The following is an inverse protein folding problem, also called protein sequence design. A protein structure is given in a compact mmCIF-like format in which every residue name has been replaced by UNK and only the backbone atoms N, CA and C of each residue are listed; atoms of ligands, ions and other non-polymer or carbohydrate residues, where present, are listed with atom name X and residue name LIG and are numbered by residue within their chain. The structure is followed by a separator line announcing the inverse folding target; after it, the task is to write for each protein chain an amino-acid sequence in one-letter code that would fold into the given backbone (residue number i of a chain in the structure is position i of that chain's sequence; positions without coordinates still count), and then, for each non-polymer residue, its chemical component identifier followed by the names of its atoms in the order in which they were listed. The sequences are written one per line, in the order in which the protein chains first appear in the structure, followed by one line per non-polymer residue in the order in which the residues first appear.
data_IF_887835299695
#
_entry.id   IF_887835299695
#
_cell.length_a   1.000
_cell.length_b   1.000
_cell.length_c   1.000
_cell.angle_alpha   90.00
_cell.angle_beta   90.00
_cell.angle_gamma   90.00
#
_symmetry.space_group_name_H-M   'P 1'
#
loop_
_entity.id
_entity.type
_entity.pdbx_description
1 polymer ?
#
# COMPACT_ATOMS: atom_id res chain seq x y z
N UNK A 1 0.40 35.55 -25.89
CA UNK A 1 0.73 36.42 -24.77
C UNK A 1 0.84 35.47 -23.55
N UNK A 2 2.07 35.03 -23.15
CA UNK A 2 2.45 34.16 -21.72
C UNK A 2 1.10 34.42 -20.87
N UNK A 3 0.69 33.59 -20.17
CA UNK A 3 -0.53 33.47 -19.29
C UNK A 3 0.17 34.46 -17.99
N UNK A 4 -0.02 35.13 -17.12
CA UNK A 4 0.43 35.60 -16.09
C UNK A 4 -0.28 34.98 -15.05
N UNK A 5 1.44 34.53 -14.06
CA UNK A 5 0.86 33.28 -13.12
C UNK A 5 0.28 34.02 -11.85
N UNK A 6 -1.01 33.77 -11.69
CA UNK A 6 -2.04 34.26 -10.67
C UNK A 6 -1.52 33.34 -9.33
N UNK A 7 -0.64 33.43 -8.58
CA UNK A 7 -0.02 33.06 -7.70
C UNK A 7 -1.71 32.61 -6.45
N UNK A 8 -2.37 33.77 -6.24
CA UNK A 8 -3.39 33.29 -5.74
C UNK A 8 -4.98 32.56 -5.62
N UNK A 9 -5.24 32.47 -7.39
CA UNK A 9 -6.13 31.74 -8.02
C UNK A 9 -5.43 30.50 -7.55
N UNK A 10 -3.97 30.40 -7.95
CA UNK A 10 -3.32 28.84 -7.80
C UNK A 10 -3.63 28.32 -6.59
N UNK A 11 -3.28 29.12 -5.67
CA UNK A 11 -3.47 28.40 -4.37
C UNK A 11 -4.79 28.54 -3.84
N UNK A 12 -5.77 29.10 -4.52
CA UNK A 12 -7.45 28.63 -4.06
C UNK A 12 -7.49 27.49 -4.72
N UNK A 13 -7.34 27.21 -6.25
CA UNK A 13 -7.47 25.53 -7.03
C UNK A 13 -6.72 24.87 -5.98
N UNK A 14 -5.45 24.80 -5.68
CA UNK A 14 -5.29 23.66 -4.48
C UNK A 14 -5.97 23.75 -3.14
N UNK A 15 -6.57 24.33 -2.73
CA UNK A 15 -7.40 24.58 -1.19
C UNK A 15 -8.81 23.77 -1.87
N UNK A 16 -9.35 23.84 -3.07
CA UNK A 16 -10.20 23.47 -3.51
C UNK A 16 -10.32 22.24 -4.12
N UNK A 17 -8.78 21.86 -4.56
CA UNK A 17 -8.38 20.27 -5.05
C UNK A 17 -8.40 19.27 -3.52
N UNK A 18 -8.29 20.02 -2.30
CA UNK A 18 -7.42 19.43 -1.36
C UNK A 18 -9.24 18.73 -0.73
N UNK A 19 -10.21 19.76 -0.44
CA UNK A 19 -11.51 19.55 0.26
C UNK A 19 -12.25 18.76 -0.71
N UNK A 20 -12.25 18.35 -2.39
CA UNK A 20 -12.73 17.74 -3.08
C UNK A 20 -12.00 16.30 -3.08
N UNK A 21 -10.72 16.58 -2.75
CA UNK A 21 -9.89 15.17 -2.21
C UNK A 21 -10.40 14.04 -0.97
N UNK A 22 -11.02 15.23 -0.21
CA UNK A 22 -11.65 14.67 1.50
C UNK A 22 -12.91 14.24 1.28
N UNK A 23 -14.18 14.80 0.81
CA UNK A 23 -15.18 14.45 0.11
C UNK A 23 -15.08 13.05 -0.77
N UNK A 24 -13.77 13.00 -1.94
CA UNK A 24 -13.73 11.89 -2.01
C UNK A 24 -13.60 10.29 -1.83
N UNK A 25 -12.51 10.52 -0.72
CA UNK A 25 -12.44 9.89 0.30
C UNK A 25 -13.75 9.24 1.49
N UNK A 26 -14.38 10.41 1.37
CA UNK A 26 -15.65 10.26 2.13
C UNK A 26 -16.68 9.45 1.69
N UNK A 27 -16.64 9.77 0.30
CA UNK A 27 -17.62 8.75 -0.13
C UNK A 27 -17.21 7.54 -0.34
N UNK A 28 -16.36 7.17 -0.71
CA UNK A 28 -16.00 5.57 -0.38
C UNK A 28 -16.10 4.87 0.99
N UNK A 29 -16.01 5.79 1.43
CA UNK A 29 -16.19 5.23 3.45
C UNK A 29 -17.75 5.27 3.47
N UNK A 30 -18.66 6.12 3.24
CA UNK A 30 -19.24 6.12 3.00
C UNK A 30 -20.50 4.51 2.22
N UNK A 31 -19.69 4.41 1.18
CA UNK A 31 -20.13 3.18 0.07
C UNK A 31 -19.95 1.88 0.75
N UNK A 32 -18.17 1.78 1.17
CA UNK A 32 -18.18 0.63 1.95
C UNK A 32 -19.53 0.29 3.58
N UNK A 33 -19.75 1.55 4.40
CA UNK A 33 -20.88 1.12 5.12
C UNK A 33 -22.05 0.69 4.48
N UNK A 34 -22.23 1.61 3.62
CA UNK A 34 -23.89 0.47 3.11
C UNK A 34 -23.64 -1.02 2.29
N UNK A 35 -22.41 -0.82 1.48
CA UNK A 35 -21.50 -2.16 0.71
C UNK A 35 -20.79 -2.91 1.31
N UNK A 36 -20.83 -3.19 2.46
CA UNK A 36 -19.56 -4.01 2.84
C UNK A 36 -18.57 -4.81 2.01
N UNK A 37 -18.91 -5.37 1.14
CA UNK A 37 -18.43 -6.51 -0.53
C UNK A 37 -17.60 -5.41 -1.05
N UNK A 38 -17.59 -4.10 -1.03
CA UNK A 38 -17.08 -3.39 -1.68
C UNK A 38 -15.63 -2.87 -1.49
N UNK A 39 -15.52 -3.50 -0.26
CA UNK A 39 -14.06 -3.52 1.19
C UNK A 39 -13.43 -3.90 0.35
N UNK A 40 -13.87 -5.90 -0.21
CA UNK A 40 -13.46 -6.66 -0.58
C UNK A 40 -12.90 -6.46 -1.95
N UNK A 41 -13.57 -5.58 -3.14
CA UNK A 41 -12.77 -4.65 -4.28
C UNK A 41 -11.58 -3.68 -4.10
N UNK A 42 -12.20 -2.82 -2.87
CA UNK A 42 -11.27 -1.98 -2.49
C UNK A 42 -10.10 -2.76 -1.84
N UNK A 43 -9.73 -4.44 -1.42
CA UNK A 43 -8.72 -5.02 -0.94
C UNK A 43 -7.76 -5.43 -1.97
N UNK A 44 -8.60 -6.14 -2.97
CA UNK A 44 -7.87 -6.37 -4.22
C UNK A 44 -7.10 -5.28 -4.85
N UNK A 45 -7.45 -3.87 -5.39
CA UNK A 45 -6.87 -2.66 -5.62
C UNK A 45 -5.62 -2.11 -4.64
N UNK A 46 -5.74 -1.73 -3.54
CA UNK A 46 -5.11 -1.84 -2.23
C UNK A 46 -3.95 -2.90 -2.17
N UNK A 47 -3.87 -3.94 -2.26
CA UNK A 47 -2.81 -5.31 -2.28
C UNK A 47 -1.84 -4.84 -3.55
N UNK A 48 -2.13 -3.93 -4.28
CA UNK A 48 -1.10 -3.62 -5.58
C UNK A 48 -0.40 -2.25 -5.13
N UNK A 49 -0.99 -0.89 -4.20
CA UNK A 49 -0.22 -0.28 -3.90
C UNK A 49 0.15 -0.42 -2.38
N UNK A 50 1.28 -0.94 -2.08
CA UNK A 50 1.38 -1.37 -1.08
C UNK A 50 2.46 -0.33 -0.41
N UNK A 51 2.95 0.82 -1.26
CA UNK A 51 3.94 1.87 -1.12
C UNK A 51 2.50 2.96 -0.93
N UNK A 52 1.56 3.21 -1.37
CA UNK A 52 0.78 4.40 -0.67
C UNK A 52 0.30 3.91 0.30
N UNK A 53 -0.56 5.08 1.40
CA UNK A 53 -1.26 5.23 2.23
C UNK A 53 -2.55 5.11 1.72
N UNK A 54 -3.50 4.63 2.41
CA UNK A 54 -5.15 3.87 2.24
C UNK A 54 -5.86 4.94 1.83
N UNK A 55 -5.70 6.45 2.24
CA UNK A 55 -6.13 7.87 1.76
C UNK A 55 -5.71 7.90 0.19
N UNK A 56 -4.49 7.82 -0.01
CA UNK A 56 -4.24 7.44 -1.32
C UNK A 56 -4.67 6.94 -2.23
N UNK A 57 -4.61 5.73 -1.91
CA UNK A 57 -5.16 4.47 -2.61
C UNK A 57 -6.27 4.24 -3.29
N UNK A 58 -7.41 5.14 -2.41
CA UNK A 58 -9.07 5.80 -2.38
C UNK A 58 -8.63 6.90 -3.35
N UNK A 59 -7.62 7.73 -3.22
CA UNK A 59 -8.01 8.77 -4.11
C UNK A 59 -7.19 8.01 -5.62
N UNK A 60 -6.34 6.89 -5.60
CA UNK A 60 -6.44 6.34 -6.90
C UNK A 60 -7.11 5.85 -7.51
N UNK A 61 -8.04 5.07 -6.52
CA UNK A 61 -9.39 3.54 -7.04
C UNK A 61 -10.40 4.79 -7.55
N UNK A 62 -10.71 5.53 -6.86
CA UNK A 62 -11.98 6.40 -7.12
C UNK A 62 -11.30 7.44 -8.55
N UNK A 63 -10.16 7.93 -8.93
CA UNK A 63 -10.06 8.40 -9.93
C UNK A 63 -9.63 7.88 -11.18
N UNK A 64 -8.61 6.59 -11.06
CA UNK A 64 -8.69 5.23 -11.98
C UNK A 64 -8.69 3.77 -11.33
N UNK A 65 -9.91 3.67 -11.61
CA UNK A 65 -9.86 2.02 -10.38
C UNK A 65 -9.07 0.92 -11.36
N UNK A 66 -8.73 1.40 -13.00
CA UNK A 66 -7.91 0.48 -13.33
C UNK A 66 -6.75 0.77 -13.63
N UNK A 67 -6.17 1.66 -12.30
CA UNK A 67 -4.15 1.65 -12.20
C UNK A 67 -3.62 0.88 -12.00
N UNK A 68 -2.49 0.11 -12.65
CA UNK A 68 -1.67 -1.12 -12.39
C UNK A 68 -0.30 -0.18 -11.68
N UNK A 69 0.03 0.80 -11.92
CA UNK A 69 1.12 1.25 -11.22
C UNK A 69 1.51 3.13 -11.35
N UNK A 70 1.01 3.05 -10.24
CA UNK A 70 0.94 4.92 -10.15
C UNK A 70 2.64 5.66 -9.79
N UNK A 71 2.90 6.70 -10.58
CA UNK A 71 4.07 6.99 -9.97
C UNK A 71 4.10 8.64 -10.25
N UNK A 72 4.91 9.46 -9.77
CA UNK A 72 4.89 10.79 -10.21
C UNK A 72 5.92 10.87 -11.35
N UNK A 73 5.73 12.00 -12.55
CA UNK A 73 6.35 12.64 -13.51
C UNK A 73 7.52 12.08 -13.67
N UNK A 74 8.03 12.43 -12.53
CA UNK A 74 9.70 11.99 -13.07
C UNK A 74 10.04 10.47 -12.50
N UNK A 75 9.12 9.26 -11.52
CA UNK A 75 10.05 8.50 -11.29
C UNK A 75 9.44 7.36 -12.43
N UNK A 76 7.93 7.78 -12.82
CA UNK A 76 7.63 7.12 -14.23
C UNK A 76 9.06 7.17 -15.69
N UNK A 77 9.21 9.14 -15.67
CA UNK A 77 10.09 9.26 -16.88
C UNK A 77 11.39 8.40 -16.73
N UNK A 78 11.92 7.74 -15.32
CA UNK A 78 13.07 7.37 -15.22
C UNK A 78 13.09 5.92 -15.34
N UNK A 79 11.86 5.44 -15.07
CA UNK A 79 11.81 4.23 -15.20
C UNK A 79 11.86 3.84 -16.87
N UNK A 80 10.37 4.94 -17.58
CA UNK A 80 10.35 4.61 -19.17
C UNK A 80 11.72 5.09 -20.23
N UNK A 81 12.54 5.87 -19.55
CA UNK A 81 14.04 6.32 -19.91
C UNK A 81 14.92 5.08 -19.72
N UNK A 82 15.20 4.42 -18.59
CA UNK A 82 15.55 3.29 -18.50
C UNK A 82 15.44 2.02 -19.68
N UNK A 83 14.46 1.57 -19.82
CA UNK A 83 13.73 0.45 -20.66
C UNK A 83 13.50 1.20 -21.87
N UNK A 84 13.33 2.34 -22.47
CA UNK A 84 14.05 2.78 -23.94
C UNK A 84 15.58 2.58 -24.20
N UNK A 85 15.98 2.56 -22.70
CA UNK A 85 17.64 2.11 -23.66
C UNK A 85 17.99 0.63 -23.70
N UNK A 86 17.21 0.04 -22.85
CA UNK A 86 17.38 -1.86 -23.35
C UNK A 86 16.61 -1.94 -24.43
N UNK A 87 15.40 -1.43 -24.97
CA UNK A 87 14.44 -1.88 -26.13
C UNK A 87 14.96 -0.82 -27.02
N UNK A 88 16.30 -0.61 -27.77
CA UNK A 88 16.51 0.21 -28.89
C UNK A 88 15.49 -0.32 -30.01
N UNK A 89 15.15 0.38 -30.76
CA UNK A 89 14.61 0.41 -32.22
C UNK A 89 15.97 -0.26 -32.79
N UNK A 90 15.53 -0.68 -34.09
CA UNK A 90 16.39 -1.39 -35.08
C UNK A 90 17.53 -0.58 -35.80
N UNK A 91 17.42 0.51 -36.04
CA UNK A 91 17.87 1.75 -35.79
C UNK A 91 18.85 2.62 -35.23
N UNK A 92 18.90 1.87 -33.60
CA UNK A 92 19.74 2.06 -32.72
C UNK A 92 18.78 3.41 -32.01
N UNK A 93 17.95 3.84 -32.55
CA UNK A 93 17.16 5.62 -31.83
C UNK A 93 16.61 4.44 -30.47
N UNK A 94 16.52 5.19 -29.46
CA UNK A 94 15.50 5.18 -28.39
C UNK A 94 14.07 5.46 -28.76
N UNK A 95 13.28 4.70 -28.53
CA UNK A 95 11.66 4.67 -28.18
C UNK A 95 11.43 5.62 -27.49
N UNK A 96 10.17 6.21 -27.45
CA UNK A 96 9.75 6.90 -26.86
C UNK A 96 8.33 6.61 -25.90
N UNK A 97 9.08 6.45 -24.81
CA UNK A 97 8.30 5.46 -23.32
C UNK A 97 7.30 6.55 -22.52
N UNK A 98 7.56 7.49 -22.44
CA UNK A 98 7.23 8.72 -21.83
C UNK A 98 5.68 8.52 -21.49
N UNK A 99 5.51 9.76 -20.58
CA UNK A 99 3.73 9.86 -20.76
C UNK A 99 3.11 10.25 -21.87
N UNK A 100 1.89 9.62 -22.53
CA UNK A 100 1.28 10.38 -23.29
C UNK A 100 1.03 11.96 -23.17
N UNK A 101 0.55 12.16 -24.35
CA UNK A 101 0.56 13.91 -24.36
C UNK A 101 -1.51 14.28 -24.09
N UNK A 102 -1.59 15.02 -22.93
CA UNK A 102 -2.85 14.82 -22.60
C UNK A 102 -3.72 13.95 -21.81
N UNK A 103 -2.41 13.26 -20.94
CA UNK A 103 -2.38 12.17 -20.00
C UNK A 103 -3.33 12.78 -18.77
N UNK A 104 -4.18 12.84 -18.20
CA UNK A 104 -4.65 13.40 -16.74
C UNK A 104 -3.71 12.93 -15.35
N UNK A 105 -3.56 13.51 -14.56
CA UNK A 105 -2.72 13.23 -13.66
C UNK A 105 -4.04 13.08 -12.47
N UNK A 106 -3.52 12.06 -11.69
CA UNK A 106 -4.23 11.24 -10.74
C UNK A 106 -3.82 12.17 -9.23
N UNK A 107 -4.81 12.76 -8.64
CA UNK A 107 -4.30 13.90 -7.52
C UNK A 107 -4.25 13.32 -6.32
N UNK A 108 -2.84 13.03 -5.43
CA UNK A 108 -2.95 12.49 -4.10
C UNK A 108 -2.42 13.33 -3.52
N UNK A 109 -2.33 13.06 -1.94
CA UNK A 109 -1.99 13.72 -0.65
C UNK A 109 -0.49 13.72 -0.68
N UNK A 110 0.84 14.77 -0.98
CA UNK A 110 2.01 14.35 -0.40
C UNK A 110 2.72 15.12 0.48
N UNK A 111 3.37 14.23 1.73
CA UNK A 111 3.82 15.26 2.69
C UNK A 111 5.29 16.41 2.24
N UNK A 112 4.38 17.60 2.83
CA UNK A 112 5.13 18.70 2.40
C UNK A 112 5.78 19.96 3.84
N UNK A 113 6.52 20.21 3.86
CA UNK A 113 7.19 21.42 5.21
C UNK A 113 6.26 22.13 5.20
N UNK A 114 5.45 23.16 5.71
CA UNK A 114 4.52 24.44 5.92
C UNK A 114 5.08 24.89 6.93
N UNK A 115 5.88 26.17 6.93
CA UNK A 115 6.40 27.52 7.24
C UNK A 115 5.05 28.29 8.08
N UNK A 116 5.19 28.37 9.40
CA UNK A 116 4.32 29.21 9.92
C UNK A 116 5.25 30.88 10.53
N UNK A 117 4.71 31.52 10.20
CA UNK A 117 5.20 33.13 10.70
C UNK A 117 4.33 33.22 11.98
N UNK A 118 4.98 34.35 12.65
CA UNK A 118 4.31 34.83 13.89
C UNK A 118 4.11 36.17 13.68
N UNK A 119 2.67 36.92 13.83
CA UNK A 119 2.43 38.39 13.12
C UNK A 119 2.51 39.27 14.76
N UNK A 120 2.34 39.79 14.65
CA UNK A 120 2.52 41.46 15.63
C UNK A 120 1.47 41.23 16.50
N UNK A 121 0.31 40.32 16.29
CA UNK A 121 -0.49 40.00 17.47
C UNK A 121 -0.33 38.80 17.90
N UNK A 122 0.70 37.76 18.03
CA UNK A 122 1.46 36.81 18.43
C UNK A 122 1.13 35.23 17.57
N UNK A 123 -0.30 35.72 16.53
CA UNK A 123 -0.64 34.48 16.26
C UNK A 123 0.38 33.95 15.08
N UNK A 124 0.04 32.91 14.90
CA UNK A 124 1.05 32.01 13.86
C UNK A 124 -0.06 31.76 12.91
N UNK A 125 0.78 32.41 11.25
CA UNK A 125 0.31 32.67 10.04
C UNK A 125 0.90 31.29 9.01
N UNK A 126 0.43 31.02 8.28
CA UNK A 126 0.90 30.09 7.19
C UNK A 126 1.36 31.41 6.05
N UNK A 127 2.63 30.69 5.93
CA UNK A 127 3.39 31.50 4.83
C UNK A 127 3.26 32.02 3.68
N UNK A 128 2.28 30.64 3.16
CA UNK A 128 1.14 31.07 2.16
C UNK A 128 -0.07 32.09 2.26
N UNK A 129 -0.33 31.89 3.29
CA UNK A 129 -1.54 33.05 3.50
C UNK A 129 -1.05 34.23 4.05
N UNK A 130 0.17 34.28 4.84
CA UNK A 130 0.53 35.57 5.27
C UNK A 130 0.33 36.42 4.30
N UNK A 131 0.65 38.47 4.47
CA UNK A 131 0.39 39.27 3.70
C UNK A 131 2.07 39.69 3.23
N UNK A 132 1.86 40.53 2.40
CA UNK A 132 3.43 40.61 1.94
C UNK A 132 4.49 40.93 2.74
N UNK A 133 3.78 42.10 3.33
CA UNK A 133 4.84 42.66 4.76
C UNK A 133 5.10 41.24 5.59
N UNK A 134 4.74 40.49 5.96
CA UNK A 134 5.12 39.52 6.66
C UNK A 134 5.82 38.45 6.34
N UNK A 135 5.57 38.32 4.93
CA UNK A 135 6.65 37.63 3.66
C UNK A 135 7.86 38.15 3.57
N UNK A 136 8.25 39.77 3.59
CA UNK A 136 9.04 40.61 3.60
C UNK A 136 10.09 40.11 4.70
N UNK A 137 9.38 40.60 5.95
CA UNK A 137 10.29 40.16 7.31
C UNK A 137 10.33 39.25 7.65
N UNK A 138 10.26 38.12 7.01
CA UNK A 138 10.37 37.37 7.02
C UNK A 138 11.66 36.41 6.22
N UNK A 139 11.33 37.09 5.09
CA UNK A 139 12.67 36.57 3.99
C UNK A 139 14.23 37.65 4.54
N UNK A 140 13.72 38.81 5.21
CA UNK A 140 15.40 39.72 6.33
C UNK A 140 15.69 38.55 7.47
N UNK A 141 14.89 37.54 7.86
CA UNK A 141 15.30 36.93 9.19
C UNK A 141 14.76 37.69 10.22
N UNK A 142 14.09 38.38 10.07
CA UNK A 142 12.95 39.64 11.06
C UNK A 142 12.28 38.84 12.15
N UNK A 143 11.46 37.51 11.58
CA UNK A 143 10.27 36.80 11.93
C UNK A 143 10.32 35.74 12.11
N UNK A 144 9.93 35.35 13.69
CA UNK A 144 9.54 34.12 14.06
C UNK A 144 8.92 33.50 13.84
N UNK A 145 9.75 31.87 13.12
CA UNK A 145 8.54 30.99 12.19
C UNK A 145 9.37 29.52 12.58
N UNK A 146 8.23 28.65 12.66
CA UNK A 146 8.65 27.26 12.63
C UNK A 146 7.87 26.60 11.50
N UNK A 147 8.61 25.19 11.08
CA UNK A 147 8.23 24.20 10.30
C UNK A 147 7.43 23.20 10.86
N UNK A 148 6.49 22.40 9.88
CA UNK A 148 5.42 21.65 10.54
C UNK A 148 5.16 20.77 9.72
N UNK A 149 5.23 19.69 9.62
CA UNK A 149 4.93 18.44 8.44
C UNK A 149 3.18 18.48 8.26
N UNK A 150 3.44 18.93 6.70
CA UNK A 150 1.71 18.68 6.39
C UNK A 150 1.42 18.27 5.04
N UNK A 151 0.43 18.34 4.55
CA UNK A 151 0.22 17.97 3.76
C UNK A 151 -0.48 18.47 2.18
N UNK A 152 0.52 18.78 1.17
CA UNK A 152 0.05 19.59 0.01
C UNK A 152 -1.17 18.09 -0.66
N UNK A 153 -1.19 18.62 -2.51
CA UNK A 153 -1.54 18.10 -3.44
C UNK A 153 -0.26 17.64 -4.55
N UNK A 154 -0.42 16.69 -4.83
CA UNK A 154 0.61 15.93 -5.82
C UNK A 154 0.00 15.13 -6.82
N UNK A 155 0.50 14.83 -8.14
CA UNK A 155 0.53 14.82 -9.09
C UNK A 155 1.07 13.47 -9.54
N UNK A 156 0.76 12.34 -9.28
CA UNK A 156 1.22 11.32 -10.19
C UNK A 156 0.34 10.42 -11.71
N UNK A 157 0.93 9.71 -12.04
CA UNK A 157 0.47 8.95 -13.73
C UNK A 157 0.57 7.26 -13.45
N UNK A 158 -0.61 6.64 -13.63
CA UNK A 158 -0.51 5.10 -13.96
C UNK A 158 0.08 5.01 -15.27
N UNK A 159 0.96 4.14 -15.31
CA UNK A 159 1.40 3.56 -16.32
C UNK A 159 1.26 3.01 -17.57
N UNK A 160 -0.29 3.01 -17.46
CA UNK A 160 -1.09 2.68 -18.95
C UNK A 160 -1.45 4.25 -19.71
N UNK A 161 -0.88 4.95 -18.52
CA UNK A 161 -0.57 6.28 -19.61
C UNK A 161 0.33 6.99 -19.94
N UNK A 162 1.04 6.03 -20.52
CA UNK A 162 2.70 6.35 -20.68
C UNK A 162 2.45 5.33 -22.44
N UNK A 163 3.20 5.64 -22.88
CA UNK A 163 3.95 4.96 -24.61
C UNK A 163 4.78 3.90 -24.29
N UNK A 164 4.68 3.25 -23.08
CA UNK A 164 5.58 1.81 -22.78
C UNK A 164 4.11 0.81 -23.04
N UNK A 165 4.87 0.15 -24.45
CA UNK A 165 4.23 -1.27 -24.36
C UNK A 165 3.87 -2.00 -23.51
N UNK A 166 2.66 -2.50 -23.30
CA UNK A 166 2.15 -3.78 -22.20
C UNK A 166 3.18 -4.62 -21.81
N UNK A 167 4.02 -5.15 -22.67
CA UNK A 167 4.74 -6.81 -22.55
C UNK A 167 5.80 -5.86 -21.40
N UNK A 168 6.16 -4.90 -21.47
CA UNK A 168 7.35 -3.90 -20.72
C UNK A 168 6.78 -3.41 -19.28
N UNK A 169 5.50 -3.88 -18.92
CA UNK A 169 5.49 -3.43 -17.77
C UNK A 169 6.00 -4.36 -16.32
N UNK A 170 6.30 -4.10 -15.59
CA UNK A 170 7.14 -4.27 -13.99
C UNK A 170 6.34 -5.92 -14.13
N UNK A 171 6.69 -6.78 -13.89
CA UNK A 171 6.13 -8.22 -13.76
C UNK A 171 5.61 -8.44 -12.57
N UNK A 172 5.43 -7.26 -11.42
CA UNK A 172 4.69 -7.18 -10.23
C UNK A 172 3.33 -7.32 -10.75
N UNK A 173 3.03 -6.77 -12.05
CA UNK A 173 1.52 -6.61 -12.28
C UNK A 173 1.10 -7.76 -12.47
N UNK A 174 1.50 -9.02 -13.24
CA UNK A 174 0.89 -10.27 -13.67
C UNK A 174 1.63 -11.53 -13.59
N UNK A 175 1.63 -12.00 -12.71
CA UNK A 175 2.00 -13.44 -12.45
C UNK A 175 1.23 -13.77 -11.86
N UNK A 176 0.12 -14.44 -12.16
CA UNK A 176 -1.07 -15.83 -11.94
C UNK A 176 0.07 -16.88 -11.93
N UNK A 177 0.33 -17.56 -10.84
CA UNK A 177 1.08 -19.11 -10.42
C UNK A 177 -0.12 -20.16 -10.70
N UNK A 178 0.55 -20.68 -11.36
CA UNK A 178 0.42 -22.61 -11.49
C UNK A 178 -0.41 -23.37 -10.65
N UNK A 179 -0.46 -24.64 -10.80
CA UNK A 179 -1.69 -25.21 -10.00
C UNK A 179 -1.97 -25.31 -8.86
N UNK A 180 -3.34 -24.85 -8.37
CA UNK A 180 -3.11 -23.94 -7.15
C UNK A 180 -2.53 -24.94 -5.70
N UNK A 181 -3.29 -25.67 -5.30
CA UNK A 181 -2.56 -26.52 -4.37
C UNK A 181 -1.03 -26.50 -3.82
N UNK A 182 0.16 -26.71 -4.62
CA UNK A 182 1.16 -26.76 -4.80
C UNK A 182 1.81 -25.66 -4.38
N UNK A 183 1.50 -24.46 -4.95
CA UNK A 183 1.69 -23.14 -4.92
C UNK A 183 1.29 -22.36 -3.43
N UNK A 184 -0.15 -22.86 -2.67
CA UNK A 184 -0.45 -22.44 -1.65
C UNK A 184 0.49 -23.11 -0.47
N UNK A 185 1.11 -24.36 -1.06
CA UNK A 185 1.78 -24.88 0.46
C UNK A 185 3.10 -24.44 -0.04
N UNK A 186 3.83 -24.16 -1.13
CA UNK A 186 5.31 -23.87 -0.93
C UNK A 186 5.06 -22.20 -0.49
N UNK A 187 4.21 -21.25 -0.87
CA UNK A 187 3.68 -20.38 -0.09
C UNK A 187 3.81 -19.86 1.47
N UNK A 188 3.19 -21.09 2.07
CA UNK A 188 2.81 -21.33 3.52
C UNK A 188 4.28 -21.80 3.83
N UNK A 189 5.11 -22.74 2.82
CA UNK A 189 6.27 -22.61 3.61
C UNK A 189 7.18 -21.66 3.97
N UNK A 190 7.45 -20.70 2.61
CA UNK A 190 7.78 -19.56 2.79
C UNK A 190 7.55 -18.74 4.59
N UNK A 191 6.18 -18.18 4.17
CA UNK A 191 5.69 -17.62 4.89
C UNK A 191 6.51 -18.20 6.53
N UNK A 192 6.17 -19.45 6.95
CA UNK A 192 6.85 -20.10 7.97
C UNK A 192 8.57 -20.04 8.36
N UNK A 193 9.26 -19.69 7.42
CA UNK A 193 10.67 -19.81 7.38
C UNK A 193 10.44 -17.86 7.26
N UNK A 194 9.61 -17.25 6.76
CA UNK A 194 9.86 -15.69 7.27
C UNK A 194 9.41 -15.95 8.88
N UNK A 195 8.39 -16.22 9.29
CA UNK A 195 8.04 -15.98 10.50
C UNK A 195 9.50 -16.76 11.80
N UNK A 196 9.95 -17.66 11.29
CA UNK A 196 11.06 -18.24 11.87
C UNK A 196 12.09 -17.48 12.13
N UNK A 197 12.02 -16.31 11.08
CA UNK A 197 13.87 -15.86 10.72
C UNK A 197 12.79 -14.33 12.18
N UNK A 198 11.67 -13.97 12.07
CA UNK A 198 11.48 -12.79 13.10
C UNK A 198 10.74 -13.37 14.02
N UNK A 199 11.44 -14.86 14.40
CA UNK A 199 10.97 -15.56 16.14
C UNK A 199 10.05 -15.55 16.15
N UNK A 200 9.22 -15.79 15.35
CA UNK A 200 7.75 -16.44 15.76
C UNK A 200 8.07 -17.82 15.29
N UNK A 201 7.63 -18.87 16.37
CA UNK A 201 7.22 -19.98 16.02
C UNK A 201 6.07 -20.61 15.06
N UNK A 202 5.98 -21.43 14.18
CA UNK A 202 4.82 -22.14 13.60
C UNK A 202 4.76 -23.50 13.85
N UNK A 203 4.08 -24.13 14.02
CA UNK A 203 3.68 -25.33 14.50
C UNK A 203 1.96 -25.71 14.13
N UNK A 204 2.00 -27.40 14.44
CA UNK A 204 1.03 -27.43 14.35
C UNK A 204 0.30 -28.09 15.53
N UNK A 205 -1.07 -27.62 15.80
CA UNK A 205 -1.97 -28.16 17.00
C UNK A 205 -1.91 -28.98 17.38
N UNK A 206 -1.60 -29.86 18.77
CA UNK A 206 -1.36 -31.32 19.48
C UNK A 206 -3.20 -31.65 19.58
N UNK A 207 -4.30 -30.77 19.21
CA UNK A 207 -5.46 -31.74 19.20
C UNK A 207 -6.09 -31.42 17.71
N UNK A 208 -6.57 -32.57 16.87
CA UNK A 208 -7.75 -32.26 16.18
C UNK A 208 -8.94 -31.72 16.08
N UNK A 209 -8.85 -30.45 16.11
CA UNK A 209 -10.72 -30.02 16.41
C UNK A 209 -11.21 -29.14 14.81
N UNK A 210 -12.72 -29.08 14.68
CA UNK A 210 -12.97 -28.96 13.56
C UNK A 210 -13.34 -27.27 13.90
N UNK A 211 -13.21 -27.33 15.10
CA UNK A 211 -14.15 -25.31 15.35
C UNK A 211 -12.70 -24.19 14.93
N UNK A 212 -11.59 -24.85 15.69
CA UNK A 212 -10.22 -24.05 15.31
C UNK A 212 -9.43 -24.20 14.39
N UNK A 213 -9.20 -23.11 13.15
CA UNK A 213 -8.29 -23.42 12.27
C UNK A 213 -6.94 -23.19 12.63
N UNK A 214 -6.79 -21.71 13.31
CA UNK A 214 -5.58 -21.26 13.94
C UNK A 214 -5.24 -20.65 15.45
N UNK A 215 -4.36 -20.28 15.73
CA UNK A 215 -4.31 -19.46 17.08
C UNK A 215 -3.08 -19.25 17.25
N UNK A 216 -3.18 -17.46 17.28
CA UNK A 216 -1.79 -16.69 18.00
C UNK A 216 -1.58 -16.79 19.18
N UNK A 217 -0.97 -16.78 19.74
CA UNK A 217 -0.43 -16.32 21.31
C UNK A 217 0.86 -15.35 21.43
N UNK A 218 0.40 -14.64 22.17
CA UNK A 218 1.54 -14.01 22.95
C UNK A 218 2.51 -14.17 23.24
N UNK A 219 3.21 -15.40 22.62
CA UNK A 219 4.31 -15.56 23.34
C UNK A 219 4.93 -16.43 21.41
N UNK A 220 4.82 -15.33 21.19
CA UNK A 220 5.51 -15.79 19.08
C UNK A 220 5.28 -17.45 18.45
N UNK A 221 4.18 -17.37 19.20
CA UNK A 221 3.45 -19.13 18.70
C UNK A 221 2.11 -19.08 18.28
N UNK A 222 2.62 -19.79 16.82
CA UNK A 222 1.20 -19.70 15.77
C UNK A 222 0.80 -21.38 15.97
N UNK A 223 -0.66 -21.41 16.15
CA UNK A 223 -0.54 -23.28 16.44
C UNK A 223 -1.77 -23.12 15.06
N UNK A 224 -1.28 -24.25 14.16
CA UNK A 224 -2.08 -23.92 13.12
C UNK A 224 -2.89 -25.52 13.18
N UNK A 225 -4.18 -25.50 12.49
CA UNK A 225 -5.10 -26.83 12.83
C UNK A 225 -4.31 -28.08 11.65
N UNK A 226 -3.86 -28.96 11.58
CA UNK A 226 -3.39 -29.98 11.03
C UNK A 226 -4.43 -30.70 10.20
N UNK A 227 -5.94 -30.51 9.81
CA UNK A 227 -6.77 -31.01 9.11
C UNK A 227 -6.85 -29.70 8.15
N UNK A 228 -5.67 -28.62 7.64
CA UNK A 228 -6.39 -27.98 6.85
C UNK A 228 -5.58 -28.67 5.27
N UNK A 229 -6.86 -28.08 4.68
CA UNK A 229 -5.99 -28.06 3.46
C UNK A 229 -4.84 -26.84 3.19
N UNK A 230 -3.90 -27.34 1.81
CA UNK A 230 -3.12 -26.14 1.64
C UNK A 230 -3.33 -24.72 1.41
N UNK A 231 -4.44 -24.75 0.66
CA UNK A 231 -5.00 -23.26 0.95
C UNK A 231 -5.60 -22.73 2.39
N UNK A 232 -6.73 -23.72 2.72
CA UNK A 232 -7.20 -23.23 4.22
C UNK A 232 -5.81 -22.83 5.31
N UNK A 233 -4.58 -24.19 5.07
CA UNK A 233 -3.27 -23.38 6.08
C UNK A 233 -2.96 -22.42 5.64
N UNK A 234 -2.70 -21.58 3.98
CA UNK A 234 -1.64 -20.73 3.91
C UNK A 234 -2.79 -19.44 4.41
N UNK A 235 -4.78 -19.56 4.05
CA UNK A 235 -5.33 -18.19 4.63
C UNK A 235 -5.33 -18.43 6.14
N UNK A 236 -5.25 -19.60 6.96
CA UNK A 236 -5.06 -19.49 8.16
C UNK A 236 -3.78 -19.04 8.94
N UNK A 237 -2.71 -19.16 8.43
CA UNK A 237 -1.23 -18.78 8.40
C UNK A 237 -0.86 -17.22 8.75
N UNK A 238 -1.54 -16.48 7.32
CA UNK A 238 -1.45 -15.34 6.95
C UNK A 238 -2.49 -14.47 8.03
N UNK A 239 -3.40 -15.01 8.57
CA UNK A 239 -4.06 -14.59 9.71
C UNK A 239 -3.68 -14.54 10.98
N UNK A 240 -3.20 -15.51 11.08
CA UNK A 240 -2.66 -15.64 12.58
C UNK A 240 -1.40 -14.55 12.45
N UNK A 241 -0.27 -14.48 11.66
CA UNK A 241 0.65 -13.68 10.99
C UNK A 241 0.18 -12.50 11.51
N UNK A 242 -1.07 -11.69 10.98
CA UNK A 242 -1.95 -10.65 11.38
C UNK A 242 -1.78 -10.81 12.68
N UNK A 243 -2.09 -11.79 13.29
CA UNK A 243 -2.64 -10.94 14.75
C UNK A 243 -1.31 -10.77 15.39
N UNK A 244 -0.37 -11.76 15.33
CA UNK A 244 1.50 -11.33 15.40
C UNK A 244 1.44 -10.12 15.37
N UNK A 245 1.59 -9.85 14.61
CA UNK A 245 1.98 -8.46 13.93
C UNK A 245 1.01 -7.14 14.42
N UNK A 246 0.27 -7.14 14.95
CA UNK A 246 -0.78 -6.61 14.99
C UNK A 246 -0.66 -6.00 16.08
N UNK A 247 -1.66 -7.06 16.78
CA UNK A 247 -2.85 -7.71 18.77
C UNK A 247 -1.31 -8.17 19.58
N UNK A 248 -0.13 -8.40 19.63
CA UNK A 248 0.62 -8.43 20.84
C UNK A 248 1.30 -7.09 21.07
N UNK A 249 1.23 -6.09 20.76
CA UNK A 249 1.65 -4.79 21.51
C UNK A 249 0.84 -4.29 22.62
N UNK A 250 1.94 -3.49 23.87
CA UNK A 250 0.91 -3.01 24.84
C UNK A 250 -0.47 -1.95 24.80
N UNK A 251 -0.57 -1.84 23.40
CA UNK A 251 -1.56 -0.30 22.96
C UNK A 251 -2.50 -1.17 22.25
N UNK A 252 -2.37 -2.90 22.05
CA UNK A 252 -3.97 -3.51 21.78
C UNK A 252 -5.00 -3.98 22.84
N UNK A 253 -4.03 -3.60 24.08
CA UNK A 253 -5.00 -4.75 24.73
C UNK A 253 -6.57 -3.68 24.70
N UNK A 254 -6.76 -2.65 24.57
CA UNK A 254 -8.10 -1.47 24.07
C UNK A 254 -9.35 -1.97 23.22
N UNK A 255 -8.73 -2.49 22.06
CA UNK A 255 -9.51 -2.96 20.88
C UNK A 255 -10.32 -4.44 21.17
N UNK A 256 -11.44 -4.24 20.73
CA UNK A 256 -12.35 -5.53 21.08
C UNK A 256 -11.74 -6.56 19.62
N UNK A 257 -12.37 -7.87 20.46
CA UNK A 257 -12.38 -8.87 19.54
C UNK A 257 -12.41 -9.22 18.04
N UNK A 258 -13.65 -8.14 17.56
CA UNK A 258 -14.03 -8.45 16.05
C UNK A 258 -13.37 -7.13 15.67
N UNK A 259 -13.07 -6.01 16.23
CA UNK A 259 -11.44 -5.38 15.83
C UNK A 259 -10.32 -5.68 15.57
N UNK A 260 -9.93 -6.88 16.40
CA UNK A 260 -8.67 -7.44 16.10
C UNK A 260 -8.40 -8.45 14.86
N UNK A 261 -9.87 -9.14 14.71
CA UNK A 261 -10.38 -10.12 13.60
C UNK A 261 -10.55 -9.29 12.37
N UNK A 262 -11.13 -8.31 11.98
CA UNK A 262 -10.99 -7.51 11.24
C UNK A 262 -9.34 -7.10 10.33
N UNK A 263 -9.16 -6.60 11.20
CA UNK A 263 -7.58 -6.22 11.35
C UNK A 263 -6.78 -7.78 10.77
N UNK A 264 -6.75 -8.28 11.29
CA UNK A 264 -6.18 -9.86 11.15
C UNK A 264 -6.76 -10.38 9.40
N UNK A 265 -8.10 -10.39 8.54
CA UNK A 265 -8.13 -10.13 7.75
C UNK A 265 -7.92 -9.62 6.68
N UNK A 266 -8.26 -8.25 7.09
CA UNK A 266 -7.48 -7.31 6.10
C UNK A 266 -5.84 -7.40 5.35
N UNK A 267 -5.05 -7.91 6.48
CA UNK A 267 -3.80 -8.21 6.58
C UNK A 267 -3.67 -9.61 5.36
N UNK A 268 -3.94 -10.62 5.82
CA UNK A 268 -4.60 -11.78 5.35
C UNK A 268 -5.02 -11.93 3.65
N UNK A 269 -6.22 -11.09 3.65
CA UNK A 269 -6.75 -10.40 1.94
C UNK A 269 -5.83 -10.03 1.33
N UNK A 270 -5.17 -8.92 1.72
CA UNK A 270 -3.80 -8.07 0.53
C UNK A 270 -2.49 -8.98 0.93
N UNK A 271 -2.08 -9.99 1.51
CA UNK A 271 -1.10 -10.94 1.22
C UNK A 271 -1.65 -11.78 0.41
N UNK A 272 -2.59 -12.47 0.51
CA UNK A 272 -3.06 -13.05 -0.97
C UNK A 272 -3.04 -12.11 -2.01
N UNK A 273 -3.62 -11.65 -1.83
CA UNK A 273 -4.04 -10.85 -3.29
C UNK A 273 -2.97 -10.29 -4.07
N UNK A 274 -1.66 -9.71 -3.00
CA UNK A 274 -0.36 -9.60 -3.25
C UNK A 274 0.75 -10.30 -4.27
N UNK A 275 0.39 -11.70 -3.98
CA UNK A 275 1.18 -12.82 -4.23
C UNK A 275 0.16 -13.31 -5.11
N UNK A 276 -1.21 -13.03 -5.97
CA UNK A 276 -1.53 -13.79 -6.79
C UNK A 276 -2.52 -14.75 -6.41
N UNK A 277 -2.97 -14.62 -5.46
CA UNK A 277 -3.88 -15.84 -4.41
C UNK A 277 -5.47 -15.42 -4.31
N UNK A 278 -6.81 -16.23 -4.67
CA UNK A 278 -7.85 -15.81 -4.68
C UNK A 278 -7.86 -16.04 -3.43
N UNK A 279 -9.20 -15.19 -2.68
CA UNK A 279 -9.44 -15.14 -1.16
C UNK A 279 -10.50 -15.90 -0.80
N UNK A 280 -10.43 -16.98 -0.15
CA UNK A 280 -11.16 -17.99 -0.08
C UNK A 280 -12.60 -17.12 0.75
N UNK A 281 -13.57 -18.18 0.04
CA UNK A 281 -14.89 -17.25 0.74
C UNK A 281 -15.62 -16.88 2.12
N UNK A 282 -14.76 -18.27 2.86
CA UNK A 282 -14.82 -18.27 4.13
C UNK A 282 -14.22 -17.20 4.91
N UNK A 283 -13.10 -16.79 4.22
CA UNK A 283 -12.31 -15.78 4.82
C UNK A 283 -12.82 -14.09 4.50
N UNK A 284 -13.52 -14.06 3.07
CA UNK A 284 -14.58 -12.91 2.68
C UNK A 284 -15.61 -13.02 3.81
N UNK A 285 -16.19 -14.05 4.04
CA UNK A 285 -17.38 -14.03 5.12
C UNK A 285 -17.50 -13.98 5.85
N UNK A 286 -16.04 -14.35 6.60
CA UNK A 286 -15.85 -13.70 8.16
C UNK A 286 -15.48 -12.60 8.38
N UNK A 287 -15.10 -11.73 7.54
CA UNK A 287 -14.34 -10.26 7.51
C UNK A 287 -15.60 -9.49 7.44
N UNK A 288 -17.08 -10.00 6.80
CA UNK A 288 -17.80 -9.13 6.38
C UNK A 288 -19.08 -9.13 7.48
N UNK A 289 -18.96 -10.80 8.03
CA UNK A 289 -19.97 -11.23 9.22
C UNK A 289 -19.25 -10.26 10.34
N UNK A 290 -18.13 -9.83 10.78
CA UNK A 290 -17.65 -9.23 11.93
C UNK A 290 -17.46 -7.50 11.36
N UNK A 291 -17.32 -7.31 10.51
CA UNK A 291 -17.68 -5.57 10.54
C UNK A 291 -19.16 -5.24 10.06
N UNK A 292 -19.84 -6.19 9.53
CA UNK A 292 -20.66 -5.67 10.29
C UNK A 292 -21.93 -5.98 11.11
N UNK A 293 -21.12 -6.32 12.59
CA UNK A 293 -21.25 -6.07 13.97
C UNK A 293 -20.88 -5.03 14.69
N UNK A 294 -19.95 -4.55 13.57
CA UNK A 294 -19.19 -2.81 14.34
C UNK A 294 -20.12 -2.20 14.17
N UNK A 295 -20.80 -0.70 15.10
CA UNK A 295 -20.90 0.41 14.88
C UNK A 295 -20.36 1.32 14.45
N UNK A 296 -19.46 1.03 13.22
CA UNK A 296 -19.24 2.19 12.90
C UNK A 296 -19.51 3.14 11.86
N UNK A 297 -20.42 3.88 12.61
CA UNK A 297 -20.91 5.27 11.77
C UNK A 297 -20.44 6.40 11.47
N UNK A 298 -19.52 6.22 11.12
CA UNK A 298 -18.63 7.26 10.60
C UNK A 298 -17.60 7.12 9.96
N UNK A 299 -16.96 5.69 10.01
CA UNK A 299 -16.21 4.85 9.11
C UNK A 299 -14.61 4.67 9.28
N UNK A 300 -14.80 5.61 10.76
CA UNK A 300 -13.24 6.29 11.42
C UNK A 300 -12.28 4.71 11.49
N UNK A 301 -12.98 3.75 12.03
CA UNK A 301 -13.09 2.71 12.76
C UNK A 301 -11.67 2.05 11.32
N UNK A 302 -12.91 1.56 10.17
CA UNK A 302 -12.32 1.02 9.02
C UNK A 302 -10.51 2.26 8.66
N UNK A 303 -10.80 3.36 8.50
CA UNK A 303 -10.18 3.70 8.00
C UNK A 303 -8.51 4.19 9.16
N UNK A 304 -8.56 3.64 10.31
CA UNK A 304 -8.09 3.94 11.21
C UNK A 304 -7.07 2.06 11.70
N UNK A 305 -7.94 1.18 10.75
CA UNK A 305 -7.69 -0.41 10.89
C UNK A 305 -6.84 -0.40 9.35
N UNK A 306 -7.19 0.33 8.60
CA UNK A 306 -6.37 0.43 7.09
C UNK A 306 -5.11 0.81 7.33
N UNK A 307 -4.68 1.84 8.37
CA UNK A 307 -3.95 2.58 8.49
C UNK A 307 -2.79 2.04 9.04
N UNK A 308 -3.61 1.41 10.29
CA UNK A 308 -2.11 0.15 11.13
C UNK A 308 -2.43 -1.06 10.20
N UNK A 309 -2.72 -1.69 9.25
CA UNK A 309 -2.48 -2.82 8.59
C UNK A 309 -1.91 -2.60 7.29
N UNK A 310 -2.07 -1.56 6.55
CA UNK A 310 -0.68 -1.26 5.65
C UNK A 310 0.64 -0.74 6.45
N UNK A 311 0.82 -0.15 7.52
CA UNK A 311 1.82 -0.35 8.27
C UNK A 311 2.98 -1.67 8.00
N UNK A 312 2.27 -2.59 8.55
CA UNK A 312 3.08 -3.93 8.73
C UNK A 312 2.90 -4.50 7.90
N UNK A 313 1.70 -4.19 6.85
CA UNK A 313 1.83 -4.86 5.30
C UNK A 313 2.51 -4.23 4.24
N UNK A 314 3.15 -3.36 4.21
CA UNK A 314 4.09 -2.60 3.56
C UNK A 314 5.46 -2.70 3.85
N UNK A 315 5.94 -2.90 5.35
CA UNK A 315 6.99 -3.45 6.22
C UNK A 315 7.19 -5.05 5.82
N UNK A 316 6.66 -6.02 5.90
CA UNK A 316 6.01 -7.53 5.51
C UNK A 316 6.30 -7.50 4.02
N UNK A 317 5.78 -6.92 2.94
CA UNK A 317 6.02 -7.06 1.48
C UNK A 317 7.72 -6.55 1.16
N UNK A 318 8.19 -5.58 1.69
CA UNK A 318 9.21 -4.84 1.92
C UNK A 318 10.40 -6.30 2.07
N UNK A 319 10.45 -6.55 3.28
CA UNK A 319 11.38 -7.76 3.79
C UNK A 319 11.07 -8.78 2.84
N UNK A 320 10.00 -9.60 2.52
CA UNK A 320 9.87 -10.85 1.65
C UNK A 320 10.33 -10.35 0.50
N UNK A 321 10.42 -9.40 -0.59
CA UNK A 321 11.04 -8.61 -1.63
C UNK A 321 12.45 -8.23 -1.56
N UNK A 322 13.07 -8.29 -0.43
CA UNK A 322 14.27 -7.88 -0.31
C UNK A 322 14.99 -9.51 -0.44
N UNK A 323 14.49 -10.60 0.50
CA UNK A 323 15.25 -11.85 1.07
C UNK A 323 14.71 -12.66 -0.21
N UNK A 324 14.14 -12.76 -1.37
CA UNK A 324 13.34 -13.06 -2.40
C UNK A 324 14.71 -12.72 -3.47
N UNK A 325 14.87 -11.24 -3.61
CA UNK A 325 15.60 -10.85 -4.60
C UNK A 325 17.72 -11.69 -4.32
N UNK A 326 17.37 -11.72 -3.09
CA UNK A 326 19.08 -12.19 -2.03
C UNK A 326 19.35 -13.89 -2.77
N UNK A 327 17.62 -14.28 -2.51
CA UNK A 327 18.12 -15.54 -2.86
C UNK A 327 18.14 -16.13 -4.42
N UNK A 328 17.54 -15.45 -5.69
CA UNK A 328 17.47 -15.20 -6.60
C UNK A 328 19.00 -15.04 -7.12
N UNK A 329 19.76 -14.08 -6.44
CA UNK A 329 21.41 -13.47 -6.77
C UNK A 329 22.19 -14.75 -5.86
N UNK A 330 21.98 -15.23 -5.34
CA UNK A 330 22.58 -16.67 -4.68
C UNK A 330 22.54 -17.78 -5.48
N UNK A 331 21.06 -18.12 -6.22
CA UNK A 331 21.08 -19.13 -7.27
C UNK A 331 21.89 -18.81 -8.15
N UNK A 332 21.78 -17.48 -8.83
CA UNK A 332 22.47 -17.60 -10.20
C UNK A 332 24.04 -17.36 -9.82
N UNK A 333 24.64 -16.66 -9.13
CA UNK A 333 25.74 -16.83 -8.66
C UNK A 333 26.43 -18.39 -8.12
N UNK A 334 25.67 -19.71 -7.77
CA UNK A 334 25.89 -20.75 -7.70
C UNK A 334 26.34 -21.47 -9.03
N UNK A 335 24.38 -21.16 -10.02
CA UNK A 335 24.78 -21.53 -11.22
C UNK A 335 26.07 -20.97 -12.09
N UNK A 336 26.31 -19.83 -11.93
CA UNK A 336 27.59 -19.23 -12.65
C UNK A 336 28.73 -20.20 -12.09
N UNK A 337 28.75 -19.94 -11.14
CA UNK A 337 30.02 -20.77 -10.43
C UNK A 337 30.43 -22.89 -10.91
N UNK A 338 28.50 -22.93 -10.94
CA UNK A 338 28.98 -24.81 -11.64
C UNK A 338 29.02 -24.50 -12.79
N UNK A 339 29.12 -23.19 -13.72
CA UNK A 339 28.98 -23.61 -15.19
C UNK A 339 30.47 -23.63 -15.49
N UNK A 340 31.50 -22.69 -14.68
CA UNK A 340 32.84 -22.42 -14.51
C UNK A 340 33.52 -23.66 -14.26
N UNK A 341 33.13 -24.40 -13.49
CA UNK A 341 33.93 -25.88 -13.26
C UNK A 341 33.64 -26.79 -13.87
N UNK A 342 32.73 -26.55 -14.79
CA UNK A 342 32.15 -27.81 -15.97
C UNK A 342 32.92 -27.81 -17.36
N UNK A 343 33.22 -26.16 -17.37
CA UNK A 343 33.96 -25.82 -18.66
C UNK A 343 35.44 -25.76 -18.34
#
# INVERSE_FOLDING_TARGET
MPKTYDKKAWLEQKELTKEENLKIIQNIVNNFKEDPEKILEFIDFQSRFYNYSTRNTMLIYAQNPGALFVGSFAALKKITDELAKEHKLPNGELPYYGIKKGAKSIKIFVPQKITYLKNESGDWVQLSKADKQLQLEYKKGNIESYQRLGFGIGNVFDISQTNLPIELYPSVISEGFGEESEIHKQFAEYITDFCKQHSIEVKDMNEKTVTIRGLARNDNIIELNPLLNDTGRLSTLLHEVGHELLHFSANSNKMSVEQKEIEADIFSMLMLRRYGFEIPDSRSKHFVDNYRSLDDKDGKFLQESFDRVMKEYSKTVQLISTEFAEEMQATEEVSNQITMVMG
#
